data_IF_192184301746
#
_entry.id   IF_192184301746
#
_cell.length_a   1.000
_cell.length_b   1.000
_cell.length_c   1.000
_cell.angle_alpha   90.00
_cell.angle_beta   90.00
_cell.angle_gamma   90.00
#
_symmetry.space_group_name_H-M   'P 1'
#
loop_
_entity.id
_entity.type
_entity.pdbx_description
1 polymer ?
#
# COMPACT_ATOMS: atom_id res chain seq x y z
N UNK A 1 -10.69 -13.45 15.70
CA UNK A 1 -11.95 -11.63 15.27
C UNK A 1 -12.25 -11.91 13.84
N UNK A 2 -13.08 -12.03 14.28
CA UNK A 2 -13.81 -12.70 12.38
C UNK A 2 -13.72 -11.75 10.92
N UNK A 3 -13.34 -12.11 10.13
CA UNK A 3 -12.94 -11.64 8.81
C UNK A 3 -14.60 -12.33 8.33
N UNK A 4 -15.07 -11.17 7.60
CA UNK A 4 -16.27 -11.72 7.26
C UNK A 4 -16.15 -11.19 5.81
N UNK A 5 -15.47 -12.24 4.73
CA UNK A 5 -15.92 -12.19 3.39
C UNK A 5 -17.20 -12.04 3.10
N UNK A 6 -18.21 -11.35 3.06
CA UNK A 6 -18.88 -11.46 1.99
C UNK A 6 -19.31 -11.70 0.76
N UNK A 7 -20.05 -12.50 1.13
CA UNK A 7 -21.13 -13.15 -0.52
C UNK A 7 -19.73 -13.58 -2.00
N UNK A 8 -20.03 -14.90 -2.08
CA UNK A 8 -19.55 -15.37 -3.56
C UNK A 8 -19.81 -14.98 -4.53
N UNK A 9 -18.98 -14.06 -5.41
CA UNK A 9 -19.15 -13.94 -6.52
C UNK A 9 -17.27 -14.24 -6.88
N UNK A 10 -16.87 -14.64 -7.03
CA UNK A 10 -15.44 -14.92 -7.52
C UNK A 10 -14.97 -13.65 -8.45
N UNK A 11 -14.90 -12.51 -7.95
CA UNK A 11 -14.46 -11.19 -8.44
C UNK A 11 -13.04 -10.95 -8.33
N UNK A 12 -12.09 -11.98 -9.39
CA UNK A 12 -10.93 -10.91 -9.63
C UNK A 12 -10.93 -9.90 -10.17
N UNK A 13 -10.37 -9.42 -9.01
CA UNK A 13 -10.21 -8.13 -9.41
C UNK A 13 -8.98 -7.77 -10.75
N UNK A 14 -9.74 -7.28 -11.81
CA UNK A 14 -9.33 -6.96 -13.22
C UNK A 14 -8.53 -5.68 -13.18
N UNK A 15 -7.15 -6.25 -13.86
CA UNK A 15 -6.06 -4.81 -13.71
C UNK A 15 -6.61 -4.08 -14.14
N UNK A 16 -6.17 -3.08 -14.74
CA UNK A 16 -5.84 -1.64 -15.74
C UNK A 16 -4.80 -2.21 -16.21
N UNK A 17 -4.52 -1.87 -17.64
CA UNK A 17 -3.37 -2.51 -18.65
C UNK A 17 -2.95 -0.75 -18.94
N UNK A 18 -1.73 -0.76 -19.51
CA UNK A 18 -1.18 0.33 -20.36
C UNK A 18 -0.21 1.46 -19.79
N UNK A 19 0.40 0.33 -18.63
CA UNK A 19 1.62 1.88 -18.30
C UNK A 19 2.66 1.33 -19.09
N UNK A 20 3.08 2.72 -19.25
CA UNK A 20 4.75 2.30 -19.88
C UNK A 20 5.68 2.45 -18.77
N UNK A 21 6.87 2.04 -19.45
CA UNK A 21 8.16 1.86 -18.29
C UNK A 21 8.92 3.39 -18.52
N UNK A 22 9.21 3.56 -17.25
CA UNK A 22 10.15 4.80 -17.08
C UNK A 22 11.34 4.42 -17.75
N UNK A 23 11.86 5.68 -18.17
CA UNK A 23 13.79 5.37 -18.40
C UNK A 23 14.44 5.71 -17.76
N UNK A 24 14.31 6.27 -16.39
CA UNK A 24 14.71 7.20 -15.05
C UNK A 24 14.19 6.41 -13.70
N UNK A 25 15.34 6.32 -13.20
CA UNK A 25 14.61 5.72 -11.63
C UNK A 25 15.26 6.86 -10.46
N UNK A 26 15.18 6.89 -9.54
CA UNK A 26 15.75 7.76 -8.61
C UNK A 26 15.80 7.56 -7.22
N UNK A 27 16.90 7.34 -6.50
CA UNK A 27 17.71 7.18 -5.12
C UNK A 27 16.76 7.84 -4.09
N UNK A 28 16.35 8.92 -4.16
CA UNK A 28 16.17 9.98 -3.20
C UNK A 28 14.68 10.02 -3.20
N UNK A 29 13.82 10.43 -4.22
CA UNK A 29 12.60 9.50 -4.36
C UNK A 29 12.26 8.19 -3.77
N UNK A 30 12.92 7.54 -3.95
CA UNK A 30 12.12 6.25 -2.93
C UNK A 30 12.92 6.45 -1.02
N UNK A 31 13.82 6.87 -1.37
CA UNK A 31 14.39 7.35 0.61
C UNK A 31 13.21 8.39 1.08
N UNK A 32 12.73 9.07 0.10
CA UNK A 32 11.66 10.42 0.62
C UNK A 32 10.55 9.68 0.72
N UNK A 33 9.40 8.82 -0.37
CA UNK A 33 8.48 8.01 -0.12
C UNK A 33 7.58 7.28 0.41
N UNK A 34 8.74 6.13 0.62
CA UNK A 34 9.27 4.87 1.46
C UNK A 34 8.71 5.15 2.65
N UNK A 35 8.11 4.76 3.49
CA UNK A 35 7.76 4.67 4.98
C UNK A 35 8.35 3.67 5.07
N UNK A 36 9.54 4.39 6.45
CA UNK A 36 10.27 3.93 7.35
C UNK A 36 9.41 2.84 8.50
N UNK A 37 9.81 1.70 8.76
CA UNK A 37 8.95 1.03 9.81
C UNK A 37 8.99 1.58 11.30
N UNK A 38 10.29 2.37 11.39
CA UNK A 38 9.68 3.08 12.73
C UNK A 38 8.70 4.82 12.74
N UNK A 39 8.02 4.56 12.02
CA UNK A 39 7.35 5.90 11.50
C UNK A 39 5.87 5.60 12.68
N UNK A 40 5.57 6.94 12.93
CA UNK A 40 4.00 6.69 14.08
C UNK A 40 2.88 6.87 12.99
N UNK A 41 2.24 6.62 13.50
CA UNK A 41 0.88 6.59 12.94
C UNK A 41 0.06 7.89 12.12
N UNK A 42 1.15 9.46 13.07
CA UNK A 42 0.40 10.91 11.67
C UNK A 42 1.38 10.38 11.03
N UNK A 43 2.38 10.03 11.36
CA UNK A 43 3.62 10.12 9.87
C UNK A 43 3.16 9.39 8.54
N UNK A 44 2.40 8.09 9.24
CA UNK A 44 2.10 7.36 7.98
C UNK A 44 0.99 7.38 7.36
N UNK A 45 -0.24 8.22 8.20
CA UNK A 45 -1.33 8.85 7.40
C UNK A 45 -1.16 9.84 6.61
N UNK A 46 0.37 10.77 7.21
CA UNK A 46 0.75 11.70 6.28
C UNK A 46 1.06 11.18 5.09
N UNK A 47 1.49 10.14 5.10
CA UNK A 47 2.58 9.77 3.81
C UNK A 47 1.71 8.79 2.68
N UNK A 48 0.49 8.32 3.41
CA UNK A 48 -0.75 7.33 2.50
C UNK A 48 -0.99 8.71 1.90
N UNK A 49 -1.79 9.54 2.77
CA UNK A 49 -2.26 11.08 1.80
C UNK A 49 -1.21 11.62 0.93
N UNK A 50 -0.13 12.24 1.14
CA UNK A 50 0.88 12.29 -0.17
C UNK A 50 0.81 11.88 -1.66
N UNK A 51 0.34 10.43 -1.32
CA UNK A 51 0.45 9.36 -2.50
C UNK A 51 -1.96 9.76 -3.00
N UNK A 52 -2.29 10.22 -2.56
CA UNK A 52 -3.64 10.19 -2.88
C UNK A 52 -4.61 9.13 -1.82
N UNK A 53 -4.22 8.37 -1.08
CA UNK A 53 -4.65 7.25 -0.12
C UNK A 53 -5.09 7.80 0.76
N UNK A 54 -5.93 7.02 1.62
CA UNK A 54 -7.17 7.69 2.51
C UNK A 54 -6.36 6.70 3.58
N UNK A 55 -6.74 7.11 5.12
CA UNK A 55 -6.62 6.37 6.02
C UNK A 55 -7.17 4.34 6.11
N UNK A 56 -8.37 4.46 5.48
CA UNK A 56 -9.00 3.06 4.39
C UNK A 56 -7.93 2.51 4.32
N UNK A 57 -7.22 2.64 2.75
CA UNK A 57 -6.65 2.29 2.49
C UNK A 57 -5.46 2.16 3.19
N UNK A 58 -4.41 2.89 4.24
CA UNK A 58 -3.83 2.86 5.00
C UNK A 58 -3.85 1.42 5.68
N UNK A 59 -5.30 1.35 6.42
CA UNK A 59 -5.11 -0.28 7.35
C UNK A 59 -5.55 -1.29 6.38
N UNK A 60 -5.95 -1.53 4.62
CA UNK A 60 -6.54 -2.41 4.55
C UNK A 60 -5.09 -2.79 3.72
N UNK A 61 -4.22 -1.79 2.87
CA UNK A 61 -3.08 -2.25 2.69
C UNK A 61 -2.23 -2.72 3.48
N UNK A 62 -1.90 -1.95 4.94
CA UNK A 62 -1.01 -2.78 5.74
C UNK A 62 -1.28 -4.34 6.40
N UNK A 63 -2.68 -4.91 5.85
CA UNK A 63 -2.47 -6.64 6.09
C UNK A 63 -1.53 -7.49 5.15
N UNK A 64 -0.79 -6.74 3.98
CA UNK A 64 -0.34 -7.37 3.41
C UNK A 64 1.02 -7.66 4.15
N UNK A 65 1.03 -7.16 5.88
CA UNK A 65 2.20 -7.60 6.60
C UNK A 65 1.31 -8.89 7.65
N UNK A 66 0.48 -9.82 7.12
CA UNK A 66 -0.01 -10.94 7.42
C UNK A 66 0.75 -12.18 7.15
N UNK A 67 1.45 -11.86 5.76
CA UNK A 67 2.12 -13.15 5.03
C UNK A 67 3.70 -11.98 4.58
N UNK A 68 4.75 -12.86 4.85
CA UNK A 68 6.22 -12.64 4.98
C UNK A 68 7.22 -12.20 6.52
N UNK A 69 7.95 -12.04 6.17
CA UNK A 69 9.10 -12.11 7.09
C UNK A 69 10.29 -10.94 7.44
N UNK A 70 9.69 -9.83 8.35
CA UNK A 70 11.12 -9.09 8.56
C UNK A 70 12.04 -9.42 9.15
N UNK A 71 13.59 -8.42 9.00
CA UNK A 71 14.91 -8.72 9.61
C UNK A 71 14.70 -7.30 10.84
#
# INVERSE_FOLDING_TARGET
MYIVFKNNVHHTPTAYLGRNDTRTTSKNDANSDLSPPFFNFSQLLCSYQSHGLDLHDLVVLSTSHSIGLAR
#
